data_IF_538371457987
#
_entry.id   IF_538371457987
#
_cell.length_a   1.000
_cell.length_b   1.000
_cell.length_c   1.000
_cell.angle_alpha   90.00
_cell.angle_beta   90.00
_cell.angle_gamma   90.00
#
_symmetry.space_group_name_H-M   'P 1'
#
loop_
_entity.id
_entity.type
_entity.pdbx_description
1 polymer ?
#
# COMPACT_ATOMS: atom_id res chain seq x y z
N UNK A 1 16.86 13.40 51.75
CA UNK A 1 16.62 12.28 50.56
C UNK A 1 15.79 13.04 49.36
N UNK A 2 15.95 13.40 48.57
CA UNK A 2 15.49 14.02 47.44
C UNK A 2 15.18 12.72 46.11
N UNK A 3 13.71 12.67 46.10
CA UNK A 3 13.44 12.35 44.91
C UNK A 3 13.45 12.83 43.95
N UNK A 4 13.71 12.54 42.72
CA UNK A 4 14.41 12.66 41.34
C UNK A 4 12.59 12.10 40.58
N UNK A 5 11.69 12.94 40.58
CA UNK A 5 10.65 12.78 39.23
C UNK A 5 11.53 12.19 37.89
N UNK A 6 11.49 11.07 37.43
CA UNK A 6 11.78 10.88 36.38
C UNK A 6 10.30 10.80 35.63
N UNK A 7 10.44 12.27 34.47
CA UNK A 7 9.38 12.42 33.74
C UNK A 7 9.75 11.48 32.30
N UNK A 8 8.70 10.22 32.31
CA UNK A 8 9.11 9.66 31.21
C UNK A 8 8.37 10.90 30.08
N UNK A 9 8.75 11.57 28.75
CA UNK A 9 8.50 11.84 27.82
C UNK A 9 8.21 10.73 26.75
N UNK A 10 7.12 10.80 26.44
CA UNK A 10 6.73 9.82 25.63
C UNK A 10 6.93 11.02 24.35
N UNK A 11 7.85 10.04 23.07
CA UNK A 11 8.41 11.17 21.91
C UNK A 11 7.36 10.65 20.98
N UNK A 12 5.99 11.25 21.01
CA UNK A 12 5.13 11.03 19.76
C UNK A 12 5.77 11.85 18.33
N UNK A 13 6.34 10.43 17.67
CA UNK A 13 7.27 11.51 16.33
C UNK A 13 5.90 11.67 15.34
N UNK A 14 5.86 13.43 15.36
CA UNK A 14 4.70 13.70 14.55
C UNK A 14 5.39 13.25 13.13
N UNK A 15 4.64 13.09 12.03
CA UNK A 15 4.90 12.87 10.71
C UNK A 15 5.64 14.32 10.04
N UNK A 16 7.12 14.03 9.51
CA UNK A 16 7.25 14.99 8.74
C UNK A 16 6.38 15.65 7.64
N UNK A 17 6.50 16.82 7.11
CA UNK A 17 5.56 17.72 5.77
C UNK A 17 6.65 17.46 4.86
N UNK A 18 6.33 17.98 3.86
CA UNK A 18 7.19 17.70 2.22
C UNK A 18 8.19 18.44 2.95
N UNK A 19 9.18 18.00 2.19
CA UNK A 19 10.48 18.63 2.40
C UNK A 19 11.22 18.56 3.68
N UNK A 20 10.88 17.25 4.46
CA UNK A 20 11.22 17.18 6.03
C UNK A 20 11.92 16.08 5.87
N UNK A 21 12.81 15.63 6.90
CA UNK A 21 13.56 14.35 6.69
C UNK A 21 13.07 13.02 6.87
N UNK A 22 13.47 12.22 6.37
CA UNK A 22 12.66 10.62 6.75
C UNK A 22 13.64 10.25 6.49
N UNK A 23 13.22 8.58 6.86
CA UNK A 23 14.44 7.57 6.36
C UNK A 23 13.56 5.86 5.92
N UNK A 24 13.54 5.77 4.78
CA UNK A 24 13.04 4.67 4.18
C UNK A 24 13.16 3.62 4.81
N UNK A 25 13.82 3.13 6.32
CA UNK A 25 14.40 1.99 6.82
C UNK A 25 13.15 2.11 7.53
N UNK A 26 12.49 2.85 7.88
CA UNK A 26 11.48 3.45 8.81
C UNK A 26 9.96 2.64 7.98
N UNK A 27 9.97 2.28 6.56
CA UNK A 27 9.01 1.91 6.16
C UNK A 27 8.57 0.94 5.94
N UNK A 28 7.35 0.48 7.07
CA UNK A 28 7.03 -1.28 7.12
C UNK A 28 5.65 -1.22 7.37
N UNK A 29 5.08 -2.05 7.15
CA UNK A 29 3.57 -2.42 7.33
C UNK A 29 3.59 -2.08 9.33
N UNK A 30 2.28 -1.99 9.99
CA UNK A 30 1.80 -1.90 11.30
C UNK A 30 1.49 -3.46 11.07
N UNK A 31 2.13 -3.94 12.75
CA UNK A 31 1.67 -4.92 12.66
C UNK A 31 0.39 -5.37 13.13
N UNK A 32 -0.66 -3.97 13.27
CA UNK A 32 -1.84 -5.01 13.65
C UNK A 32 -3.02 -4.71 12.77
N UNK A 33 -2.43 -3.55 12.07
CA UNK A 33 -3.70 -2.40 11.38
C UNK A 33 -3.13 -3.13 9.95
N UNK A 34 -1.71 -3.66 9.59
CA UNK A 34 -1.40 -3.76 8.61
C UNK A 34 -1.42 -2.76 7.71
N UNK A 35 -1.40 -1.26 7.93
CA UNK A 35 -1.63 0.05 7.28
C UNK A 35 0.09 0.21 6.75
N UNK A 36 -0.07 0.83 5.87
CA UNK A 36 1.67 1.26 5.47
C UNK A 36 1.86 2.34 6.50
N UNK A 37 3.14 2.22 7.12
CA UNK A 37 3.66 3.25 7.87
C UNK A 37 4.94 3.94 7.27
N UNK A 38 5.01 5.31 7.47
CA UNK A 38 5.96 6.14 6.91
C UNK A 38 6.03 7.35 7.91
N UNK A 39 7.50 7.89 7.59
CA UNK A 39 7.68 8.97 8.36
C UNK A 39 6.96 10.17 7.63
N UNK A 40 6.86 10.70 6.62
CA UNK A 40 5.80 11.48 6.06
C UNK A 40 4.72 11.55 6.35
N UNK A 41 4.39 12.98 6.27
CA UNK A 41 2.52 12.58 6.36
C UNK A 41 2.10 12.40 5.40
N UNK A 42 0.89 12.18 4.89
CA UNK A 42 -0.71 12.28 3.95
C UNK A 42 -0.41 12.39 2.80
N UNK A 43 0.52 13.49 2.17
CA UNK A 43 1.13 14.52 1.11
C UNK A 43 2.67 13.85 0.89
N UNK A 44 3.38 12.93 1.02
CA UNK A 44 4.66 12.57 1.14
C UNK A 44 4.83 11.31 0.83
N UNK A 45 5.83 10.72 0.60
CA UNK A 45 6.84 9.91 0.51
C UNK A 45 8.11 9.85 0.53
N UNK A 46 8.77 8.82 1.76
CA UNK A 46 10.00 8.72 1.83
C UNK A 46 11.23 8.63 0.55
N UNK A 47 11.57 9.74 0.20
CA UNK A 47 12.42 9.56 -1.01
C UNK A 47 13.92 8.46 -0.75
N UNK A 48 14.41 7.88 -1.70
CA UNK A 48 15.98 7.37 -1.22
C UNK A 48 17.09 8.38 -0.92
N UNK A 49 16.82 9.33 -0.78
CA UNK A 49 17.64 10.92 -0.39
C UNK A 49 17.13 11.80 1.05
N UNK A 50 16.28 10.55 1.80
CA UNK A 50 15.85 10.71 3.02
C UNK A 50 14.83 11.72 3.47
N UNK A 51 14.27 12.33 2.00
CA UNK A 51 13.31 13.49 2.08
C UNK A 51 11.94 12.98 2.10
N UNK A 52 10.98 13.92 2.41
CA UNK A 52 9.41 13.51 2.40
C UNK A 52 9.63 14.65 0.89
N UNK A 53 9.10 13.73 -0.22
CA UNK A 53 8.99 14.65 -1.40
C UNK A 53 7.54 14.47 -1.54
N UNK A 54 6.53 14.91 -2.80
CA UNK A 54 5.30 14.74 -2.93
C UNK A 54 4.88 13.60 -3.50
N UNK A 55 3.70 12.91 -2.92
CA UNK A 55 3.25 11.93 -3.54
C UNK A 55 3.08 11.94 -4.99
N UNK A 56 3.33 10.88 -6.49
CA UNK A 56 3.63 10.84 -7.75
C UNK A 56 2.14 9.91 -7.99
N UNK A 57 1.74 9.10 -7.69
CA UNK A 57 0.75 8.81 -7.87
C UNK A 57 -0.42 8.50 -6.87
N UNK A 58 -1.53 8.34 -6.78
CA UNK A 58 -2.73 8.02 -6.13
C UNK A 58 -3.09 6.14 -6.78
N UNK A 59 -3.81 5.93 -5.21
CA UNK A 59 -4.64 4.77 -5.63
C UNK A 59 -6.43 5.00 -5.56
N UNK A 60 -6.57 5.57 -4.62
CA UNK A 60 -7.80 6.53 -4.42
C UNK A 60 -8.58 7.03 -5.67
N UNK A 61 -9.22 6.85 -6.12
CA UNK A 61 -10.34 7.66 -7.44
C UNK A 61 -10.98 9.00 -6.96
N UNK A 62 -11.34 8.79 -4.98
CA UNK A 62 -11.94 10.01 -4.27
C UNK A 62 -10.95 10.34 -3.33
N UNK A 63 -10.38 11.92 -3.97
CA UNK A 63 -9.39 12.73 -3.06
C UNK A 63 -11.02 13.58 -2.31
N UNK A 64 -10.67 14.18 -1.49
CA UNK A 64 -11.33 14.90 -0.76
C UNK A 64 -10.68 16.44 -0.81
N UNK A 65 -11.78 17.06 -1.88
CA UNK A 65 -10.94 18.29 -2.91
C UNK A 65 -10.74 19.49 -1.90
N UNK A 66 -11.46 19.44 -0.88
CA UNK A 66 -11.41 20.37 0.44
C UNK A 66 -9.52 20.50 0.49
N UNK A 67 -9.07 19.68 0.38
CA UNK A 67 -7.69 19.46 0.97
C UNK A 67 -6.94 19.64 0.13
N UNK A 68 -7.06 19.82 -1.55
CA UNK A 68 -6.11 20.36 -2.26
C UNK A 68 -6.16 21.46 -2.67
N UNK A 69 -4.63 22.15 -2.84
CA UNK A 69 -4.35 23.46 -3.41
C UNK A 69 -3.73 23.40 -4.96
N UNK A 70 -3.41 24.54 -5.05
CA UNK A 70 -3.22 24.80 -6.32
C UNK A 70 -1.17 24.56 -5.95
N UNK A 71 -0.57 24.01 -4.84
CA UNK A 71 0.65 23.74 -4.51
C UNK A 71 0.37 22.47 -4.01
N UNK A 72 -0.42 21.88 -3.84
CA UNK A 72 -0.69 20.52 -3.59
C UNK A 72 -1.79 19.82 -4.42
N UNK A 73 -1.51 19.82 -5.84
CA UNK A 73 -2.51 18.87 -6.62
C UNK A 73 -2.59 17.68 -6.42
N UNK A 74 -3.90 16.63 -6.24
CA UNK A 74 -4.23 15.50 -6.32
C UNK A 74 -3.33 15.03 -6.94
N UNK A 75 -2.28 13.87 -6.64
CA UNK A 75 -1.78 12.80 -7.63
C UNK A 75 -2.52 12.15 -8.52
N UNK A 76 -1.92 11.91 -10.01
CA UNK A 76 -2.93 10.90 -10.96
C UNK A 76 -2.72 9.49 -10.89
N UNK A 77 -3.68 9.21 -11.49
CA UNK A 77 -4.60 7.71 -11.11
C UNK A 77 -2.99 7.08 -12.15
N UNK A 78 -2.69 5.64 -12.17
CA UNK A 78 -1.80 5.32 -12.81
C UNK A 78 -2.81 4.42 -14.05
N UNK A 79 -1.76 4.93 -15.39
CA UNK A 79 -2.90 4.46 -16.41
C UNK A 79 -2.45 2.89 -16.30
N UNK A 80 -3.58 2.28 -17.93
CA UNK A 80 -3.55 0.47 -17.89
C UNK A 80 -1.81 0.48 -17.89
N UNK A 81 -2.01 -1.02 -17.45
CA UNK A 81 -0.76 -1.46 -17.21
C UNK A 81 -0.16 -1.18 -16.49
N UNK A 82 -0.20 -0.16 -15.06
CA UNK A 82 0.51 0.31 -14.05
C UNK A 82 -0.18 0.46 -12.82
N UNK A 83 0.73 0.22 -11.91
CA UNK A 83 0.10 0.22 -10.39
C UNK A 83 0.46 1.65 -9.98
N UNK A 84 0.30 2.21 -8.74
CA UNK A 84 0.85 3.19 -7.72
C UNK A 84 1.43 2.26 -6.27
N UNK A 85 2.61 1.84 -5.88
CA UNK A 85 2.40 1.11 -4.73
C UNK A 85 2.37 1.86 -3.60
N UNK A 86 2.00 1.22 -2.39
CA UNK A 86 2.06 1.99 -0.98
C UNK A 86 2.64 3.27 -1.02
N UNK A 87 3.82 3.20 -1.04
CA UNK A 87 4.17 4.19 -0.60
C UNK A 87 4.20 5.49 -1.54
N UNK A 88 3.69 5.28 -2.77
CA UNK A 88 3.06 6.59 -3.56
C UNK A 88 4.37 7.24 -4.54
N UNK A 89 5.46 6.23 -4.23
CA UNK A 89 6.64 7.05 -5.12
C UNK A 89 6.74 7.15 -6.58
N UNK A 90 5.73 6.58 -7.17
CA UNK A 90 5.27 7.01 -8.33
C UNK A 90 4.71 5.28 -9.21
N UNK A 91 4.49 5.61 -10.39
CA UNK A 91 3.93 4.56 -11.37
C UNK A 91 4.67 3.40 -11.64
N UNK A 92 4.28 2.07 -10.98
CA UNK A 92 5.22 1.24 -11.55
C UNK A 92 4.63 -0.14 -12.43
N UNK A 93 5.76 -0.53 -13.40
CA UNK A 93 4.67 -1.79 -14.22
C UNK A 93 4.07 -2.71 -13.29
N UNK A 94 3.20 -3.00 -14.15
CA UNK A 94 2.44 -4.61 -13.69
C UNK A 94 3.45 -5.72 -13.47
N UNK A 95 3.36 -6.11 -11.91
CA UNK A 95 4.45 -7.36 -11.88
C UNK A 95 3.73 -8.76 -12.20
N UNK A 96 4.71 -9.54 -13.13
CA UNK A 96 4.45 -10.52 -13.75
C UNK A 96 4.55 -11.92 -12.42
N UNK A 97 3.60 -13.20 -12.86
CA UNK A 97 3.30 -14.07 -11.98
C UNK A 97 4.59 -14.47 -11.37
N UNK A 98 5.01 -14.70 -10.16
CA UNK A 98 6.43 -14.91 -9.31
C UNK A 98 7.02 -14.12 -8.77
N UNK A 99 6.36 -12.40 -9.37
CA UNK A 99 7.16 -11.21 -9.11
C UNK A 99 6.62 -11.30 -7.42
N UNK A 100 7.55 -10.13 -6.51
CA UNK A 100 7.23 -10.06 -6.03
C UNK A 100 6.15 -8.81 -5.86
N UNK A 101 4.97 -8.62 -4.57
CA UNK A 101 4.10 -7.55 -4.50
C UNK A 101 3.55 -7.52 -3.05
N UNK A 102 3.07 -6.46 -2.89
CA UNK A 102 2.80 -5.62 -1.69
C UNK A 102 1.54 -6.32 -1.17
N UNK A 103 1.44 -6.09 -0.24
CA UNK A 103 0.38 -6.74 0.93
C UNK A 103 -1.01 -6.66 0.59
N UNK A 104 -1.95 -7.21 0.03
CA UNK A 104 -3.26 -7.39 -0.54
C UNK A 104 -3.22 -6.28 -1.53
N UNK A 105 -2.18 -6.36 -2.62
CA UNK A 105 -2.33 -5.52 -3.47
C UNK A 105 -2.06 -5.81 -5.34
N UNK A 106 -3.50 -7.13 -4.99
CA UNK A 106 -3.63 -7.87 -6.01
C UNK A 106 -3.46 -7.23 -7.86
N UNK A 107 -4.07 -5.45 -7.80
CA UNK A 107 -3.87 -4.58 -8.47
C UNK A 107 -2.60 -4.73 -9.35
N UNK A 108 -1.67 -5.07 -8.56
CA UNK A 108 0.00 -4.68 -9.27
C UNK A 108 0.09 -6.31 -9.95
N UNK A 109 -0.28 -7.06 -9.80
CA UNK A 109 -0.15 -8.25 -10.78
C UNK A 109 -1.02 -8.72 -12.27
N UNK A 110 0.04 -9.30 -12.84
CA UNK A 110 -0.41 -9.11 -14.08
C UNK A 110 -1.41 -10.41 -14.17
N UNK A 111 -2.79 -9.89 -14.61
CA UNK A 111 -3.83 -10.78 -15.06
C UNK A 111 -3.81 -11.44 -15.65
N UNK A 112 -4.00 -13.02 -15.80
CA UNK A 112 -3.93 -14.01 -16.74
C UNK A 112 -5.04 -13.14 -18.49
N UNK A 113 -4.06 -13.84 -19.34
CA UNK A 113 -4.89 -13.51 -20.82
C UNK A 113 -6.48 -14.01 -20.84
N UNK A 114 -7.05 -15.30 -20.52
CA UNK A 114 -8.57 -15.23 -20.10
C UNK A 114 -8.74 -14.75 -18.92
N UNK A 115 -9.60 -14.23 -18.59
CA UNK A 115 -10.84 -13.90 -17.31
C UNK A 115 -10.91 -15.12 -16.67
N UNK A 116 -10.42 -15.58 -15.24
CA UNK A 116 -10.80 -16.35 -14.25
C UNK A 116 -11.34 -16.59 -13.15
N UNK A 117 -12.19 -15.02 -13.48
CA UNK A 117 -12.91 -14.44 -11.92
C UNK A 117 -14.17 -15.16 -12.04
N UNK A 118 -14.59 -15.94 -10.97
CA UNK A 118 -15.58 -15.93 -10.20
C UNK A 118 -16.27 -15.43 -10.15
N UNK A 119 -17.65 -14.96 -10.61
CA UNK A 119 -18.77 -13.46 -10.07
C UNK A 119 -19.08 -13.71 -8.92
N UNK A 120 -18.86 -12.77 -7.78
CA UNK A 120 -19.79 -13.08 -6.80
C UNK A 120 -21.61 -13.59 -6.49
N UNK A 121 -22.07 -13.83 -5.56
CA UNK A 121 -23.20 -14.32 -5.59
C UNK A 121 -24.55 -13.53 -5.83
N UNK A 122 -23.86 -11.72 -6.42
CA UNK A 122 -24.65 -10.92 -6.52
C UNK A 122 -24.22 -10.86 -8.38
N UNK A 123 -23.89 -11.52 -8.60
CA UNK A 123 -22.86 -11.47 -10.38
C UNK A 123 -21.87 -10.14 -10.42
N UNK A 124 -21.57 -9.98 -9.92
CA UNK A 124 -20.47 -8.82 -10.21
C UNK A 124 -18.72 -9.35 -10.24
N UNK A 125 -18.31 -9.12 -10.73
CA UNK A 125 -16.86 -9.65 -11.14
C UNK A 125 -15.80 -8.79 -9.66
N UNK A 126 -15.64 -9.65 -9.18
CA UNK A 126 -13.92 -9.73 -7.67
C UNK A 126 -13.13 -9.75 -8.81
N UNK A 127 -12.11 -8.79 -8.98
CA UNK A 127 -11.06 -8.35 -9.66
C UNK A 127 -11.00 -8.72 -10.91
N UNK A 128 -9.62 -9.67 -11.34
CA UNK A 128 -9.09 -9.62 -12.86
C UNK A 128 -8.58 -11.26 -12.83
N UNK A 129 -8.86 -12.16 -11.66
CA UNK A 129 -7.90 -13.37 -11.88
C UNK A 129 -6.43 -13.25 -11.43
N UNK A 130 -5.82 -12.26 -11.31
CA UNK A 130 -4.96 -12.25 -10.35
C UNK A 130 -4.65 -11.64 -9.01
N UNK A 131 -3.77 -12.39 -7.81
CA UNK A 131 -3.60 -12.04 -6.59
C UNK A 131 -2.46 -12.37 -5.93
N UNK A 132 -2.12 -11.35 -5.33
CA UNK A 132 -1.14 -11.77 -4.40
C UNK A 132 -1.13 -12.34 -2.91
N UNK A 133 -0.24 -13.21 -3.07
CA UNK A 133 -0.50 -13.97 -1.51
C UNK A 133 1.32 -14.55 -1.49
N UNK A 134 1.48 -14.64 -0.14
CA UNK A 134 2.56 -14.86 0.33
C UNK A 134 3.69 -13.69 -0.76
N UNK A 135 3.05 -12.56 -0.53
CA UNK A 135 4.38 -11.42 -1.12
C UNK A 135 4.63 -11.97 -2.62
N UNK A 136 3.62 -12.80 -3.38
CA UNK A 136 3.71 -13.15 -4.90
C UNK A 136 2.91 -13.23 -5.59
N UNK A 137 2.90 -12.66 -6.74
CA UNK A 137 2.24 -12.69 -7.67
C UNK A 137 1.45 -13.56 -8.40
N UNK A 138 0.36 -14.43 -8.33
CA UNK A 138 -0.08 -15.82 -8.87
C UNK A 138 -1.49 -15.14 -9.69
N UNK A 139 -2.09 -16.29 -9.99
CA UNK A 139 -3.45 -16.43 -10.08
C UNK A 139 -3.77 -17.03 -9.54
N UNK A 140 -5.71 -16.62 -9.55
CA UNK A 140 -6.19 -16.91 -8.38
C UNK A 140 -6.91 -18.57 -8.40
N UNK A 141 -6.55 -19.18 -9.83
CA UNK A 141 -7.06 -21.07 -10.19
C UNK A 141 -6.07 -21.57 -9.87
N UNK A 142 -6.71 -22.86 -9.46
CA UNK A 142 -5.37 -24.45 -9.73
C UNK A 142 -6.20 -25.42 -9.91
N UNK A 143 -5.57 -26.25 -10.42
CA UNK A 143 -5.93 -27.77 -10.74
C UNK A 143 -6.89 -28.42 -10.25
N UNK A 144 -7.98 -28.92 -10.37
CA UNK A 144 -8.88 -29.84 -9.49
C UNK A 144 -7.91 -30.87 -8.84
N UNK A 145 -7.57 -31.08 -7.58
CA UNK A 145 -7.02 -32.42 -6.91
C UNK A 145 -5.88 -31.69 -6.76
N UNK A 146 -5.17 -30.79 -6.77
CA UNK A 146 -4.28 -29.71 -6.45
C UNK A 146 -4.59 -29.16 -5.23
N UNK A 147 -2.91 -28.78 -4.12
CA UNK A 147 -2.95 -28.26 -3.03
C UNK A 147 -2.99 -26.48 -3.62
N UNK A 148 -3.93 -26.35 -2.90
CA UNK A 148 -4.38 -25.00 -3.20
C UNK A 148 -3.38 -23.76 -1.83
N UNK A 149 -2.75 -23.07 -2.17
CA UNK A 149 -1.54 -21.77 -1.69
C UNK A 149 -3.10 -20.88 -0.88
N UNK A 150 -2.68 -20.81 0.89
CA UNK A 150 -3.39 -20.04 1.13
C UNK A 150 -2.61 -18.85 2.05
N UNK A 151 -2.83 -17.71 2.38
CA UNK A 151 -2.82 -17.02 3.43
C UNK A 151 -3.64 -16.49 4.19
N UNK A 152 -3.47 -17.11 5.49
CA UNK A 152 -4.02 -16.20 6.82
C UNK A 152 -3.70 -14.51 7.32
N UNK A 153 -4.27 -13.46 7.46
CA UNK A 153 -3.88 -12.26 7.58
C UNK A 153 -4.74 -11.86 8.74
N UNK A 154 -4.26 -11.15 9.93
CA UNK A 154 -5.17 -10.88 11.34
C UNK A 154 -4.87 -8.99 10.48
N UNK A 155 -5.95 -8.66 11.46
CA UNK A 155 -6.07 -7.13 11.10
C UNK A 155 -7.07 -6.87 12.30
N UNK A 156 -6.62 -5.70 12.96
CA UNK A 156 -6.69 -5.44 14.12
C UNK A 156 -7.57 -4.26 13.83
N UNK A 157 -9.34 -3.74 13.62
CA UNK A 157 -9.90 -2.43 13.40
C UNK A 157 -10.06 -1.66 15.03
N UNK A 158 -9.45 -0.32 15.21
CA UNK A 158 -10.47 0.20 15.71
C UNK A 158 -11.16 0.73 15.38
N UNK A 159 -11.95 1.06 16.04
CA UNK A 159 -13.72 1.62 16.09
C UNK A 159 -13.93 3.38 16.40
#
# INVERSE_FOLDING_TARGET
MFLALIVQITLVAARSGLYGNCSVSNNHLDANTKEFITDCDSFGYCAANDTCLPRLCRRDEFVLTSLLTSSTPAPPLCGPGSFCPDDASGCLRIVPVGGTCELNRDDECTPPIQAIVVPNPWGEEEGNGAICLLGKCMWGNVTIGSTCVTESTTYIGYD
#
